data_IF_005643091238
#
_entry.id   IF_005643091238
#
_cell.length_a   1.000
_cell.length_b   1.000
_cell.length_c   1.000
_cell.angle_alpha   90.00
_cell.angle_beta   90.00
_cell.angle_gamma   90.00
#
_symmetry.space_group_name_H-M   'P 1'
#
loop_
_entity.id
_entity.type
_entity.pdbx_description
1 polymer ?
#
# COMPACT_ATOMS: atom_id res chain seq x y z
N UNK A 1 -0.39 18.14 -9.85
CA UNK A 1 0.36 18.26 -9.03
C UNK A 1 -0.64 18.75 -7.74
N UNK A 2 -1.87 18.97 -8.09
CA UNK A 2 -2.56 19.43 -6.70
C UNK A 2 -2.71 17.89 -6.03
N UNK A 3 -3.07 16.95 -6.73
CA UNK A 3 -3.20 16.08 -5.36
C UNK A 3 -1.87 15.30 -4.68
N UNK A 4 -0.48 15.87 -5.21
CA UNK A 4 0.56 15.09 -4.32
C UNK A 4 0.81 16.37 -3.23
N UNK A 5 0.66 17.25 -4.09
CA UNK A 5 0.42 18.45 -2.23
C UNK A 5 -0.36 18.71 -1.56
N UNK A 6 -1.52 17.77 -1.68
CA UNK A 6 -2.57 17.70 -1.02
C UNK A 6 -2.36 16.36 0.16
N UNK A 7 -1.58 15.79 -0.55
CA UNK A 7 -1.07 13.99 0.25
C UNK A 7 -0.22 14.44 0.97
N UNK A 8 1.06 15.33 0.52
CA UNK A 8 1.80 15.92 1.25
C UNK A 8 1.41 16.36 2.93
N UNK A 9 0.58 17.12 2.70
CA UNK A 9 -0.18 18.46 3.48
C UNK A 9 -0.45 17.23 4.60
N UNK A 10 -1.33 16.43 4.23
CA UNK A 10 -2.29 15.89 4.93
C UNK A 10 -1.70 14.27 5.78
N UNK A 11 -0.30 13.79 4.69
CA UNK A 11 0.12 12.83 5.79
C UNK A 11 1.16 13.53 6.55
N UNK A 12 1.70 14.50 6.71
CA UNK A 12 2.73 15.29 7.73
C UNK A 12 1.99 16.04 8.75
N UNK A 13 0.58 16.51 8.53
CA UNK A 13 -0.09 16.92 9.34
C UNK A 13 -0.29 15.70 10.31
N UNK A 14 -0.70 14.88 10.15
CA UNK A 14 -1.11 13.00 10.73
C UNK A 14 0.08 12.98 10.93
N UNK A 15 1.29 12.57 10.61
CA UNK A 15 2.81 12.04 11.34
C UNK A 15 3.05 12.97 12.20
N UNK A 16 2.67 14.23 12.15
CA UNK A 16 2.74 14.88 13.58
C UNK A 16 2.06 14.36 14.85
N UNK A 17 0.65 13.83 14.69
CA UNK A 17 -0.31 13.45 15.64
C UNK A 17 0.12 12.17 15.79
N UNK A 18 0.26 11.31 15.11
CA UNK A 18 0.62 9.61 15.38
C UNK A 18 1.64 9.53 14.47
N UNK A 19 3.18 9.01 14.51
CA UNK A 19 4.39 8.83 13.97
C UNK A 19 4.01 7.29 13.34
N UNK A 20 3.25 6.21 14.46
CA UNK A 20 2.92 5.02 14.37
C UNK A 20 1.93 4.70 13.09
N UNK A 21 1.40 5.20 12.59
CA UNK A 21 0.34 5.26 11.53
C UNK A 21 0.80 4.91 9.88
N UNK A 22 0.41 3.80 9.35
CA UNK A 22 0.62 3.30 8.15
C UNK A 22 0.04 4.28 7.34
N UNK A 23 0.30 4.24 6.21
CA UNK A 23 0.55 5.48 5.22
C UNK A 23 0.29 5.13 3.54
N UNK A 24 -0.74 4.91 3.09
CA UNK A 24 -1.14 3.69 1.76
C UNK A 24 -1.78 4.70 1.32
N UNK A 25 -1.28 4.66 -0.11
CA UNK A 25 -1.57 5.60 -1.55
C UNK A 25 -2.19 4.56 -2.52
N UNK A 26 -3.31 4.95 -2.72
CA UNK A 26 -3.68 3.74 -4.25
C UNK A 26 -3.52 4.82 -4.92
N UNK A 27 -3.05 4.85 -6.07
CA UNK A 27 -3.02 5.45 -7.24
C UNK A 27 -4.17 4.68 -8.79
N UNK A 28 -5.61 5.48 -8.10
CA UNK A 28 -6.75 4.69 -8.92
C UNK A 28 -6.93 4.94 -10.08
N UNK A 29 -7.42 4.17 -10.81
CA UNK A 29 -8.10 4.56 -12.03
C UNK A 29 -7.46 4.04 -13.17
N UNK A 30 -6.83 2.72 -12.95
CA UNK A 30 -5.61 2.70 -14.09
C UNK A 30 -6.07 1.75 -14.86
N UNK A 31 -7.32 1.03 -15.22
CA UNK A 31 -7.88 0.53 -15.73
C UNK A 31 -7.99 0.79 -17.10
N UNK A 32 -7.77 2.13 -17.71
CA UNK A 32 -7.59 2.96 -18.82
C UNK A 32 -5.63 3.00 -19.40
N UNK A 33 -5.39 2.54 -18.46
CA UNK A 33 -3.73 2.76 -18.86
C UNK A 33 -3.16 1.40 -19.69
N UNK A 34 -2.05 1.33 -20.39
CA UNK A 34 -1.39 0.62 -20.80
C UNK A 34 -0.03 0.46 -19.87
N UNK A 35 0.39 -1.05 -19.80
CA UNK A 35 0.96 -1.61 -18.70
C UNK A 35 2.13 -0.32 -18.05
N UNK A 36 3.05 0.03 -19.70
CA UNK A 36 4.14 0.66 -19.66
C UNK A 36 3.77 2.33 -18.93
N UNK A 37 2.58 2.74 -19.15
CA UNK A 37 2.10 4.12 -18.54
C UNK A 37 1.37 3.85 -16.64
N UNK A 38 1.34 2.62 -16.51
CA UNK A 38 1.24 2.77 -15.23
C UNK A 38 2.62 2.41 -14.66
N UNK A 39 3.54 1.79 -14.97
CA UNK A 39 5.30 1.73 -14.28
C UNK A 39 5.55 3.36 -14.66
N UNK A 40 5.24 3.81 -15.47
CA UNK A 40 6.10 5.09 -15.44
C UNK A 40 5.11 6.03 -14.44
N UNK A 41 3.80 6.09 -14.62
CA UNK A 41 3.23 6.79 -13.24
C UNK A 41 3.35 6.12 -12.22
N UNK A 42 3.60 5.23 -11.98
CA UNK A 42 3.74 4.84 -10.39
C UNK A 42 5.15 5.30 -9.75
N UNK A 43 6.35 5.13 -10.63
CA UNK A 43 7.39 5.63 -10.51
C UNK A 43 7.44 7.18 -10.47
N UNK A 44 6.82 7.76 -10.96
CA UNK A 44 6.88 9.61 -11.09
C UNK A 44 6.42 9.92 -9.99
N UNK A 45 5.13 9.42 -9.45
CA UNK A 45 4.00 9.26 -8.30
C UNK A 45 5.07 9.36 -7.26
N UNK A 46 5.84 7.73 -7.09
CA UNK A 46 6.50 7.37 -5.94
C UNK A 46 8.00 8.22 -5.70
N UNK A 47 8.42 8.63 -6.65
CA UNK A 47 9.33 9.47 -6.58
C UNK A 47 9.13 11.37 -5.83
N UNK A 48 8.10 12.03 -6.86
CA UNK A 48 7.71 12.60 -5.97
C UNK A 48 6.84 13.08 -4.96
N UNK A 49 6.80 12.16 -4.12
CA UNK A 49 5.93 11.72 -2.72
C UNK A 49 6.96 11.57 -1.94
N UNK A 50 8.02 11.29 -2.24
CA UNK A 50 9.02 10.91 -1.64
C UNK A 50 10.53 12.26 -1.69
N UNK A 51 10.44 12.98 -2.63
CA UNK A 51 10.86 14.09 -2.45
C UNK A 51 10.28 15.09 -2.14
N UNK A 52 9.16 15.05 -2.08
CA UNK A 52 8.44 16.69 -1.06
C UNK A 52 8.29 15.64 -0.05
N UNK A 53 8.69 14.85 0.92
CA UNK A 53 8.65 14.27 2.01
C UNK A 53 9.72 14.24 2.67
N UNK A 54 10.81 13.83 1.64
CA UNK A 54 12.71 14.37 2.02
C UNK A 54 12.95 15.71 2.85
N UNK A 55 12.30 16.90 1.39
CA UNK A 55 12.50 18.48 1.87
C UNK A 55 11.78 18.85 3.13
N UNK A 56 10.82 17.88 3.52
CA UNK A 56 10.06 18.11 4.84
C UNK A 56 11.03 17.73 5.78
N UNK A 57 11.70 17.22 5.88
CA UNK A 57 12.61 16.30 6.78
C UNK A 57 12.11 14.88 7.46
N UNK A 58 11.03 14.58 6.51
CA UNK A 58 10.05 13.26 6.67
C UNK A 58 10.73 11.81 6.50
N UNK A 59 11.82 11.84 6.40
CA UNK A 59 12.72 11.00 5.59
C UNK A 59 12.52 9.09 6.40
N UNK A 60 11.75 9.39 7.27
CA UNK A 60 11.55 8.02 8.43
C UNK A 60 9.98 7.81 8.03
N UNK A 61 9.09 8.34 7.25
CA UNK A 61 7.92 7.94 7.00
C UNK A 61 8.27 6.97 5.78
N UNK A 62 7.54 5.96 5.81
CA UNK A 62 7.57 4.90 4.18
C UNK A 62 6.01 5.14 3.99
N UNK A 63 5.74 5.43 2.31
CA UNK A 63 4.60 5.90 1.84
C UNK A 63 4.73 3.93 1.07
N UNK A 64 3.34 3.35 1.31
CA UNK A 64 3.26 2.34 -0.06
C UNK A 64 2.34 2.49 -0.76
N UNK A 65 2.58 1.88 -2.23
CA UNK A 65 1.96 2.42 -3.46
C UNK A 65 1.48 1.58 -3.98
N UNK A 66 0.07 1.58 -4.34
CA UNK A 66 -0.81 0.77 -5.17
C UNK A 66 -1.11 0.84 -6.18
N UNK A 67 -1.48 0.27 -7.66
CA UNK A 67 -2.51 0.25 -8.38
C UNK A 67 -3.53 -0.44 -7.95
N UNK A 68 -4.40 0.54 -8.25
CA UNK A 68 -6.11 0.11 -8.44
C UNK A 68 -7.17 0.69 -9.64
N UNK A 69 -7.72 -0.58 -9.21
CA UNK A 69 -8.92 -0.58 -10.06
C UNK A 69 -10.46 -0.96 -9.82
N UNK A 70 -11.31 -0.49 -10.11
CA UNK A 70 -12.82 -0.92 -9.37
C UNK A 70 -13.27 -2.16 -10.46
N UNK A 71 -12.54 -2.57 -11.83
CA UNK A 71 -13.05 -3.35 -12.53
C UNK A 71 -11.95 -4.43 -12.98
N UNK A 72 -10.86 -4.24 -11.87
CA UNK A 72 -9.95 -5.82 -11.59
C UNK A 72 -9.87 -6.23 -10.03
N UNK A 73 -9.50 -7.20 -9.97
CA UNK A 73 -9.29 -7.73 -8.15
C UNK A 73 -8.09 -6.60 -7.55
N UNK A 74 -7.81 -5.46 -8.17
CA UNK A 74 -6.26 -4.87 -7.94
C UNK A 74 -6.91 -4.07 -6.11
N UNK A 75 -8.18 -3.58 -6.52
CA UNK A 75 -8.55 -2.80 -5.53
C UNK A 75 -8.62 -4.03 -4.53
N UNK A 76 -9.17 -4.73 -4.09
CA UNK A 76 -9.78 -6.25 -3.48
C UNK A 76 -8.16 -5.89 -2.33
N UNK A 77 -6.93 -6.44 -3.74
CA UNK A 77 -5.68 -6.79 -2.89
C UNK A 77 -4.98 -5.96 -2.36
N UNK A 78 -5.34 -4.62 -2.84
CA UNK A 78 -4.65 -3.13 -2.09
C UNK A 78 -5.22 -3.43 -0.49
N UNK A 79 -6.64 -3.63 -0.80
CA UNK A 79 -7.40 -3.54 0.91
C UNK A 79 -7.15 -4.77 1.71
N UNK A 80 -6.72 -5.87 1.32
CA UNK A 80 -6.32 -6.92 2.06
C UNK A 80 -4.82 -6.70 2.73
N UNK A 81 -4.13 -6.23 1.82
CA UNK A 81 -2.73 -6.22 2.29
C UNK A 81 -2.53 -4.66 3.52
N UNK A 82 -3.38 -3.73 2.91
CA UNK A 82 -3.65 -2.48 4.28
C UNK A 82 -3.92 -3.15 5.44
N UNK A 83 -5.39 -4.12 5.62
CA UNK A 83 -6.28 -4.85 6.65
C UNK A 83 -5.23 -5.45 7.09
N UNK A 84 -4.24 -6.65 6.59
CA UNK A 84 -3.64 -7.49 7.01
C UNK A 84 -2.54 -6.27 7.99
N UNK A 85 -1.50 -5.17 7.54
CA UNK A 85 -0.86 -4.57 8.05
C UNK A 85 -1.24 -4.11 9.81
N UNK A 86 -2.96 -4.15 9.48
CA UNK A 86 -3.47 -3.18 11.22
C UNK A 86 -3.34 -4.67 12.01
N UNK A 87 -3.38 -5.80 11.88
CA UNK A 87 -3.70 -6.81 12.60
C UNK A 87 -2.46 -7.58 13.01
N UNK A 88 -2.16 -7.23 14.42
CA UNK A 88 -0.55 -7.50 15.12
C UNK A 88 -0.50 -8.87 15.22
N UNK A 89 -0.92 -9.45 15.18
CA UNK A 89 -1.72 -11.16 15.14
C UNK A 89 -1.44 -11.79 13.80
N UNK A 90 -0.78 -11.30 12.24
CA UNK A 90 -0.97 -11.30 11.75
C UNK A 90 0.41 -13.00 11.57
N UNK A 91 1.56 -12.80 11.92
CA UNK A 91 2.51 -13.94 11.96
C UNK A 91 1.71 -14.86 12.61
N UNK A 92 1.17 -15.00 13.39
CA UNK A 92 0.68 -16.11 14.16
C UNK A 92 -0.49 -16.82 13.53
N UNK A 93 -1.18 -15.91 12.90
CA UNK A 93 -2.31 -16.45 11.77
C UNK A 93 -1.66 -16.88 10.25
N UNK A 94 -0.62 -16.85 9.99
CA UNK A 94 0.39 -17.59 8.76
C UNK A 94 1.06 -18.30 9.17
N UNK A 95 1.38 -18.67 10.47
CA UNK A 95 2.26 -19.90 10.79
C UNK A 95 1.11 -20.87 11.64
N UNK A 96 -0.31 -20.35 11.78
CA UNK A 96 -1.32 -21.73 11.95
C UNK A 96 -1.27 -22.32 10.66
N UNK A 97 -1.84 -20.93 9.33
CA UNK A 97 -1.89 -21.54 7.77
C UNK A 97 -1.01 -22.60 7.26
N UNK A 98 0.40 -21.95 7.40
CA UNK A 98 1.48 -22.67 7.41
C UNK A 98 1.37 -24.17 7.35
N UNK A 99 1.27 -24.52 8.98
CA UNK A 99 1.12 -25.89 9.62
C UNK A 99 -0.09 -26.27 9.05
N UNK A 100 -1.24 -25.94 9.09
CA UNK A 100 -2.56 -26.75 8.25
C UNK A 100 -2.12 -27.16 7.18
N UNK A 101 -1.67 -26.14 5.89
CA UNK A 101 -0.95 -26.33 4.48
C UNK A 101 -0.18 -27.93 4.69
N UNK A 102 0.85 -28.08 5.64
CA UNK A 102 1.45 -28.91 5.59
C UNK A 102 1.08 -30.07 6.38
N UNK A 103 0.19 -30.06 6.99
CA UNK A 103 -0.53 -31.04 7.92
C UNK A 103 -1.90 -31.70 6.66
N UNK A 104 -2.36 -31.28 5.42
CA UNK A 104 -3.45 -31.31 4.87
C UNK A 104 -3.45 -31.41 3.66
N UNK A 105 -1.87 -31.43 2.78
CA UNK A 105 -1.40 -31.16 1.79
C UNK A 105 -2.20 -29.88 0.38
N UNK A 106 -3.03 -29.32 1.87
CA UNK A 106 -3.61 -28.47 0.52
C UNK A 106 -2.70 -27.70 0.20
N UNK A 107 -2.73 -27.37 -1.69
CA UNK A 107 -1.85 -26.59 -2.35
C UNK A 107 -1.95 -25.27 -1.73
N UNK A 108 -2.70 -24.16 -1.66
CA UNK A 108 -3.13 -23.13 -1.28
C UNK A 108 -4.19 -22.74 -0.42
N UNK A 109 -4.53 -21.88 0.79
CA UNK A 109 -5.00 -21.34 1.21
C UNK A 109 -5.23 -19.61 1.13
N UNK A 110 -5.81 -18.91 0.76
CA UNK A 110 -5.56 -17.44 0.64
C UNK A 110 -6.36 -17.03 1.65
N UNK A 111 -5.96 -16.39 2.60
CA UNK A 111 -6.47 -15.49 3.51
C UNK A 111 -6.64 -13.97 2.58
N UNK A 112 -7.92 -13.66 1.68
CA UNK A 112 -8.08 -12.39 1.39
C UNK A 112 -8.17 -11.35 2.56
#
# INVERSE_FOLDING_TARGET
MEALTRLHITVSKAYKVNPEMNFEVFIHKVDGLSDDHKIETQRDIHQRANDDLADAGLEKLHLSFYLTSIYDHSIFEAFSKVVQKLIPQLPTLENLLNIFISVSAILLFFSY
#
